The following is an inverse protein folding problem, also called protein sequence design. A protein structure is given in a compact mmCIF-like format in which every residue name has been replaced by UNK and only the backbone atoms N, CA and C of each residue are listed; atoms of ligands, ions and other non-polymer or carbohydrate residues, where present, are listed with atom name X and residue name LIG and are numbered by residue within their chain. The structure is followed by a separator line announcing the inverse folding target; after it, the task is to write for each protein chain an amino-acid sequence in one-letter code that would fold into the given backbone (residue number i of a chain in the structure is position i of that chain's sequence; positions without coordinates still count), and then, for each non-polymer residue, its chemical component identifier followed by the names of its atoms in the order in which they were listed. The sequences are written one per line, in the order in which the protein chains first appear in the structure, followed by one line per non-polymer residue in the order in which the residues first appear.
data_IF_992729886604
#
_entry.id   IF_992729886604
#
_cell.length_a   1.000
_cell.length_b   1.000
_cell.length_c   1.000
_cell.angle_alpha   90.00
_cell.angle_beta   90.00
_cell.angle_gamma   90.00
#
_symmetry.space_group_name_H-M   'P 1'
#
loop_
_entity.id
_entity.type
_entity.pdbx_description
1 polymer ?
#
# COMPACT_ATOMS: atom_id res chain seq x y z
N UNK A 1 -22.73 33.88 5.46
CA UNK A 1 -21.94 33.03 4.10
C UNK A 1 -20.72 32.96 4.93
N UNK A 2 -20.09 33.35 5.83
CA UNK A 2 -18.92 33.48 6.65
C UNK A 2 -18.22 32.23 7.21
N UNK A 3 -18.95 32.10 8.10
CA UNK A 3 -18.99 30.67 9.49
C UNK A 3 -18.89 29.36 8.61
N UNK A 4 -19.57 29.03 7.38
CA UNK A 4 -19.22 28.19 6.35
C UNK A 4 -18.62 28.06 5.40
N UNK A 5 -18.13 29.24 5.10
CA UNK A 5 -16.51 29.39 4.55
C UNK A 5 -15.26 29.20 5.28
N UNK A 6 -15.33 29.43 6.91
CA UNK A 6 -14.39 29.35 7.42
C UNK A 6 -13.99 27.94 7.97
N UNK A 7 -15.16 27.22 8.22
CA UNK A 7 -15.45 25.56 7.68
C UNK A 7 -14.61 25.00 6.79
N UNK A 8 -14.91 25.41 5.86
CA UNK A 8 -14.67 24.97 4.65
C UNK A 8 -12.81 25.18 4.67
N UNK A 9 -12.88 26.42 4.82
CA UNK A 9 -11.49 26.73 4.60
C UNK A 9 -10.20 25.64 5.92
N UNK A 10 -10.59 25.68 6.94
CA UNK A 10 -10.42 24.51 7.83
C UNK A 10 -10.00 23.15 7.31
N UNK A 11 -11.25 22.61 6.96
CA UNK A 11 -11.28 21.52 6.21
C UNK A 11 -10.07 21.69 4.91
N UNK A 12 -9.80 21.99 4.11
CA UNK A 12 -9.01 22.53 3.30
C UNK A 12 -7.65 22.14 3.87
N UNK A 13 -7.43 22.81 5.04
CA UNK A 13 -6.18 22.94 5.73
C UNK A 13 -5.86 21.55 6.47
N UNK A 14 -7.15 21.10 6.69
CA UNK A 14 -6.52 19.84 7.43
C UNK A 14 -6.41 18.84 6.24
N UNK A 15 -6.94 18.61 5.20
CA UNK A 15 -6.57 18.04 3.93
C UNK A 15 -5.58 18.69 3.50
N UNK A 16 -4.83 19.46 3.10
CA UNK A 16 -3.55 19.80 2.89
C UNK A 16 -2.63 19.72 4.33
N UNK A 17 -2.23 18.53 5.13
CA UNK A 17 -1.66 18.83 6.21
C UNK A 17 -0.42 19.55 6.22
N UNK A 18 -0.42 21.01 6.75
CA UNK A 18 0.09 22.09 6.88
C UNK A 18 1.87 21.21 7.03
N UNK A 19 2.40 21.93 6.17
CA UNK A 19 4.19 22.01 5.92
C UNK A 19 4.32 22.14 7.49
N UNK A 20 5.56 21.55 7.56
CA UNK A 20 6.77 22.01 8.34
C UNK A 20 7.40 23.03 7.30
N UNK A 21 6.65 24.94 7.79
CA UNK A 21 7.44 25.71 6.82
C UNK A 21 5.79 25.64 5.52
N UNK A 22 6.57 26.60 4.96
CA UNK A 22 5.84 27.29 3.49
C UNK A 22 5.60 26.42 2.40
N UNK A 23 5.49 24.59 2.84
CA UNK A 23 6.30 23.55 1.65
C UNK A 23 4.10 22.77 1.95
N UNK A 24 3.64 22.79 1.19
CA UNK A 24 2.06 22.46 0.71
C UNK A 24 1.81 21.08 0.80
N UNK A 25 2.16 20.26 1.92
CA UNK A 25 1.95 18.72 1.92
C UNK A 25 1.06 18.24 1.18
N UNK A 26 1.00 17.45 0.34
CA UNK A 26 -0.51 16.72 -0.12
C UNK A 26 -0.48 15.39 1.41
N UNK A 27 -1.76 15.55 2.11
CA UNK A 27 -1.98 14.78 3.42
C UNK A 27 -2.34 13.42 2.66
N UNK A 28 -3.06 13.04 1.85
CA UNK A 28 -3.34 12.16 1.55
C UNK A 28 -2.57 10.63 1.14
N UNK A 29 -1.65 11.44 0.56
CA UNK A 29 -0.03 10.93 0.03
C UNK A 29 0.76 10.14 1.45
N UNK A 30 0.72 10.75 2.07
CA UNK A 30 1.69 10.69 3.63
C UNK A 30 0.78 9.64 4.22
N UNK A 31 -0.84 9.67 4.40
CA UNK A 31 -1.26 8.29 5.03
C UNK A 31 -1.54 7.45 4.42
N UNK A 32 -1.09 7.28 3.20
CA UNK A 32 -1.28 6.20 2.45
C UNK A 32 -0.03 5.55 2.32
N UNK A 33 1.01 6.21 2.46
CA UNK A 33 2.23 5.77 2.85
C UNK A 33 2.24 4.90 3.77
N UNK A 34 2.32 5.81 5.05
CA UNK A 34 2.06 5.18 6.48
C UNK A 34 1.20 3.62 6.33
N UNK A 35 -0.27 3.50 5.88
CA UNK A 35 -0.88 2.52 5.84
C UNK A 35 -0.03 1.22 5.15
N UNK A 36 0.66 1.37 4.13
CA UNK A 36 1.38 0.92 3.12
C UNK A 36 2.60 -0.02 3.87
N UNK A 37 3.20 1.21 4.57
CA UNK A 37 4.56 0.31 5.36
C UNK A 37 4.15 -0.39 6.77
N UNK A 38 3.05 -0.11 7.13
CA UNK A 38 2.31 -1.07 8.17
C UNK A 38 2.37 -2.59 7.56
N UNK A 39 1.18 -2.85 6.60
CA UNK A 39 0.80 -3.78 6.00
C UNK A 39 2.35 -4.59 5.50
N UNK A 40 3.04 -4.28 4.67
CA UNK A 40 4.82 -4.43 5.13
C UNK A 40 4.82 -4.98 6.28
N UNK A 41 5.17 -4.53 7.02
CA UNK A 41 5.75 -4.82 8.37
C UNK A 41 5.11 -6.20 8.91
N UNK A 42 4.04 -5.66 8.98
CA UNK A 42 3.60 -7.26 9.43
C UNK A 42 2.51 -8.25 8.54
N UNK A 43 3.37 -8.33 6.96
CA UNK A 43 3.15 -9.70 6.31
C UNK A 43 4.78 -9.98 6.46
N UNK A 44 5.67 -9.00 6.51
CA UNK A 44 7.23 -9.82 6.79
C UNK A 44 7.37 -9.83 8.14
N UNK A 45 6.19 -9.71 9.20
CA UNK A 45 6.56 -10.24 10.69
C UNK A 45 5.76 -11.62 10.50
N UNK A 46 4.49 -11.52 9.78
CA UNK A 46 4.11 -12.99 9.65
C UNK A 46 4.48 -14.12 9.15
N UNK A 47 5.27 -13.93 8.01
CA UNK A 47 6.09 -14.73 7.33
C UNK A 47 7.61 -15.45 7.77
N UNK A 48 8.53 -14.37 8.59
CA UNK A 48 9.77 -14.51 9.68
C UNK A 48 9.36 -15.69 10.71
N UNK A 49 7.89 -14.98 11.13
CA UNK A 49 7.57 -15.74 12.64
C UNK A 49 7.29 -17.15 12.41
N UNK A 50 6.26 -17.89 11.51
CA UNK A 50 6.09 -18.94 11.03
C UNK A 50 6.83 -19.18 9.79
N UNK A 51 7.91 -20.38 9.50
CA UNK A 51 7.73 -20.36 8.07
C UNK A 51 7.28 -21.71 8.30
N UNK A 52 5.88 -22.27 7.77
CA UNK A 52 4.78 -22.87 7.76
C UNK A 52 5.36 -22.87 6.21
N UNK A 53 5.94 -24.53 5.69
CA UNK A 53 6.16 -25.05 4.20
C UNK A 53 4.57 -25.16 3.90
N UNK A 54 4.00 -24.22 3.03
CA UNK A 54 2.70 -24.89 2.29
C UNK A 54 1.68 -24.68 3.38
N UNK A 55 0.76 -23.61 3.69
CA UNK A 55 -0.66 -23.99 4.30
C UNK A 55 -1.64 -24.20 3.57
N UNK A 56 -1.79 -26.07 3.66
CA UNK A 56 -2.50 -26.53 2.94
C UNK A 56 -3.86 -25.95 3.44
N UNK A 57 -4.58 -25.57 2.18
CA UNK A 57 -5.87 -25.35 1.93
C UNK A 57 -7.21 -24.35 2.31
N UNK A 58 -7.11 -23.53 2.71
CA UNK A 58 -7.98 -22.23 2.95
C UNK A 58 -7.63 -21.03 2.62
N UNK A 59 -8.82 -19.95 2.52
CA UNK A 59 -9.08 -18.47 1.74
C UNK A 59 -8.13 -17.57 2.14
N UNK A 60 -6.95 -18.06 2.20
CA UNK A 60 -5.53 -16.78 2.70
C UNK A 60 -5.44 -16.21 1.36
N UNK A 61 -6.60 -14.83 1.38
CA UNK A 61 -6.08 -13.56 0.01
C UNK A 61 -4.60 -13.46 0.13
N UNK A 62 -3.87 -13.75 1.13
CA UNK A 62 -2.25 -13.29 0.89
C UNK A 62 -1.92 -14.22 0.13
N UNK A 63 -1.75 -15.44 0.19
CA UNK A 63 -1.51 -16.11 -0.42
C UNK A 63 -2.03 -16.61 -2.12
N UNK A 64 -2.84 -15.78 -2.22
CA UNK A 64 -3.38 -15.74 -3.42
C UNK A 64 -3.03 -14.37 -4.13
N UNK A 65 -2.85 -13.66 -3.27
CA UNK A 65 -1.82 -12.46 -3.84
C UNK A 65 -0.67 -13.10 -3.90
N UNK A 66 0.15 -13.40 -3.29
CA UNK A 66 1.72 -13.50 -3.78
C UNK A 66 1.30 -14.79 -4.65
N UNK A 67 0.62 -15.55 -4.83
CA UNK A 67 1.00 -16.66 -5.76
C UNK A 67 0.22 -15.92 -7.44
N UNK A 68 -0.49 -14.89 -7.24
CA UNK A 68 -0.63 -13.91 -8.44
C UNK A 68 0.26 -13.11 -8.89
N UNK A 69 1.13 -12.37 -8.26
CA UNK A 69 2.41 -11.83 -8.15
C UNK A 69 3.91 -12.70 -8.81
N UNK A 70 2.92 -13.25 -8.21
CA UNK A 70 4.82 -14.82 -8.52
C UNK A 70 4.29 -15.49 -10.16
N UNK A 71 3.17 -15.31 -10.39
CA UNK A 71 2.71 -15.90 -12.27
C UNK A 71 2.86 -14.65 -13.15
N UNK A 72 2.46 -13.17 -12.44
CA UNK A 72 2.68 -12.49 -13.25
C UNK A 72 4.49 -11.59 -13.42
N UNK A 73 4.74 -11.94 -12.20
CA UNK A 73 6.75 -12.05 -12.37
C UNK A 73 6.91 -13.36 -13.71
N UNK A 74 6.48 -13.94 -13.35
CA UNK A 74 7.23 -15.72 -14.62
C UNK A 74 6.41 -15.53 -15.63
N UNK A 75 5.45 -15.12 -15.73
CA UNK A 75 5.01 -14.41 -16.70
C UNK A 75 5.50 -13.60 -17.93
N UNK A 76 6.36 -12.32 -17.34
CA UNK A 76 6.95 -10.84 -17.55
C UNK A 76 8.45 -11.26 -17.74
N UNK A 77 9.19 -12.06 -16.71
CA UNK A 77 10.41 -11.78 -16.48
C UNK A 77 10.86 -13.17 -17.12
N UNK A 78 10.25 -14.54 -16.82
CA UNK A 78 10.35 -15.72 -17.52
C UNK A 78 11.34 -16.11 -16.10
N UNK A 79 11.90 -17.44 -16.15
CA UNK A 79 12.82 -18.31 -15.80
C UNK A 79 13.38 -17.86 -14.37
N UNK A 80 14.05 -16.40 -14.76
CA UNK A 80 14.74 -15.88 -13.66
C UNK A 80 14.09 -14.67 -12.34
N UNK A 81 12.83 -15.36 -12.60
CA UNK A 81 11.65 -14.09 -12.03
C UNK A 81 12.11 -14.51 -10.10
N UNK A 82 12.29 -15.06 -9.86
CA UNK A 82 12.66 -15.26 -8.26
C UNK A 82 13.03 -14.12 -7.46
N UNK A 83 14.43 -13.25 -8.15
CA UNK A 83 14.57 -12.10 -7.26
C UNK A 83 13.79 -10.58 -7.29
N UNK A 84 13.18 -10.96 -8.43
CA UNK A 84 11.75 -9.95 -8.72
C UNK A 84 10.60 -10.00 -8.06
N UNK A 85 9.71 -11.31 -7.42
CA UNK A 85 9.07 -11.21 -6.76
C UNK A 85 8.93 -10.09 -5.62
N UNK A 86 9.62 -10.10 -4.54
CA UNK A 86 9.25 -8.82 -3.97
C UNK A 86 9.26 -8.10 -4.15
N UNK A 87 9.89 -7.22 -5.45
CA UNK A 87 10.19 -5.72 -6.12
C UNK A 87 8.57 -5.95 -7.11
N UNK A 88 8.50 -6.66 -7.52
CA UNK A 88 6.84 -6.73 -7.72
C UNK A 88 5.56 -6.47 -7.19
N UNK A 89 5.75 -6.65 -6.02
CA UNK A 89 5.02 -7.62 -4.51
C UNK A 89 4.76 -6.09 -4.62
N UNK A 90 5.65 -5.02 -4.07
CA UNK A 90 5.88 -4.32 -3.30
C UNK A 90 4.99 -3.03 -3.99
N UNK A 91 5.41 -2.81 -5.15
CA UNK A 91 5.24 -2.27 -6.08
C UNK A 91 3.25 -2.28 -6.40
N UNK A 92 2.67 -3.49 -7.21
CA UNK A 92 1.81 -3.68 -6.89
C UNK A 92 0.74 -3.53 -6.32
N UNK A 93 0.81 -3.79 -4.56
CA UNK A 93 0.45 -3.15 -3.23
C UNK A 93 0.29 -2.12 -3.02
N UNK A 94 1.30 -1.38 -3.48
CA UNK A 94 1.47 0.37 -3.33
C UNK A 94 0.66 1.37 -4.13
N UNK A 95 0.76 0.80 -5.42
CA UNK A 95 -0.40 1.02 -6.53
C UNK A 95 -1.56 0.68 -6.40
N UNK A 96 -1.82 -0.68 -5.97
CA UNK A 96 -3.71 -0.66 -5.72
C UNK A 96 -3.94 -0.07 -4.87
N UNK A 97 -3.39 0.24 -3.50
CA UNK A 97 -4.13 0.55 -2.34
C UNK A 97 -3.97 2.08 -2.66
N UNK A 98 -3.10 2.98 -3.33
CA UNK A 98 -3.11 4.16 -3.91
C UNK A 98 -4.11 4.35 -4.61
N UNK A 99 -4.60 3.50 -5.33
CA UNK A 99 -5.45 3.65 -6.65
C UNK A 99 -6.95 4.14 -5.93
N UNK A 100 -6.85 2.67 -5.07
CA UNK A 100 -8.54 2.47 -4.55
C UNK A 100 -8.67 3.68 -3.34
N UNK A 101 -7.69 4.07 -2.85
CA UNK A 101 -7.87 5.20 -1.96
C UNK A 101 -8.15 6.45 -2.47
N UNK A 102 -7.42 6.98 -3.87
CA UNK A 102 -7.69 8.16 -4.88
C UNK A 102 -8.87 8.10 -5.44
N UNK A 103 -9.67 7.01 -5.12
CA UNK A 103 -11.10 6.74 -6.07
C UNK A 103 -12.00 6.58 -5.11
N UNK A 104 -12.00 6.63 -3.85
CA UNK A 104 -12.73 6.18 -2.75
C UNK A 104 -12.90 8.36 -2.04
#
# INVERSE_FOLDING_TARGET
MNVLSCSINTLKGLYNISGIGDFQVHGPVLITSWVIIAIFLDSATIDVWNPQTIPTGGPNFFEYVLEFIRDVSKTQIGEEYGPWVPFIGTMFLFIFVCLVIISA
#
